data_IF_280820957282
#
_entry.id   IF_280820957282
#
_cell.length_a   1.000
_cell.length_b   1.000
_cell.length_c   1.000
_cell.angle_alpha   90.00
_cell.angle_beta   90.00
_cell.angle_gamma   90.00
#
_symmetry.space_group_name_H-M   'P 1'
#
loop_
_entity.id
_entity.type
_entity.pdbx_description
1 polymer ?
#
# COMPACT_ATOMS: atom_id res chain seq x y z
N UNK A 1 17.86 12.76 -8.13
CA UNK A 1 17.61 12.29 -9.56
C UNK A 1 15.91 12.43 -9.86
N UNK A 2 15.06 12.05 -11.28
CA UNK A 2 13.96 11.90 -11.41
C UNK A 2 13.47 11.03 -11.44
N UNK A 3 13.14 9.77 -10.51
CA UNK A 3 12.70 8.66 -10.49
C UNK A 3 11.54 8.31 -11.39
N UNK A 4 11.75 8.08 -12.63
CA UNK A 4 10.71 7.32 -13.78
C UNK A 4 10.00 6.15 -13.33
N UNK A 5 8.68 6.30 -13.38
CA UNK A 5 7.98 5.12 -12.83
C UNK A 5 8.20 4.05 -14.14
N UNK A 6 7.67 2.75 -13.60
CA UNK A 6 7.72 1.55 -13.90
C UNK A 6 6.28 0.41 -13.95
N UNK A 7 5.07 1.13 -14.66
CA UNK A 7 3.94 0.48 -14.43
C UNK A 7 4.05 -0.85 -14.75
N UNK A 8 4.72 -1.75 -15.59
CA UNK A 8 4.87 -2.83 -15.66
C UNK A 8 5.75 -4.05 -15.29
N UNK A 9 6.64 -3.46 -14.84
CA UNK A 9 7.62 -4.17 -14.05
C UNK A 9 6.97 -4.61 -12.27
N UNK A 10 6.37 -5.64 -12.09
CA UNK A 10 5.68 -6.00 -11.06
C UNK A 10 6.94 -6.33 -9.77
N UNK A 11 8.37 -6.41 -10.33
CA UNK A 11 9.22 -6.80 -9.01
C UNK A 11 8.69 -7.96 -8.40
N UNK A 12 8.94 -8.39 -7.17
CA UNK A 12 8.41 -9.33 -6.50
C UNK A 12 6.83 -9.14 -6.07
N UNK A 13 6.06 -8.18 -6.12
CA UNK A 13 4.78 -8.56 -6.23
C UNK A 13 4.13 -9.19 -7.26
N UNK A 14 4.85 -9.57 -8.53
CA UNK A 14 4.06 -10.57 -9.39
C UNK A 14 2.88 -11.77 -8.32
N UNK A 15 3.08 -12.04 -7.56
CA UNK A 15 2.71 -12.95 -6.85
C UNK A 15 1.09 -12.53 -6.88
N UNK A 16 0.51 -11.38 -6.66
CA UNK A 16 -0.64 -11.02 -6.46
C UNK A 16 -1.71 -11.49 -7.02
N UNK A 17 -1.46 -11.72 -8.49
CA UNK A 17 -2.47 -11.43 -9.23
C UNK A 17 -2.96 -10.57 -9.81
N UNK A 18 -4.64 -10.58 -10.85
CA UNK A 18 -5.23 -9.16 -11.33
C UNK A 18 -6.09 -8.94 -9.85
N UNK A 19 -6.48 -9.54 -9.28
CA UNK A 19 -7.55 -9.29 -8.53
C UNK A 19 -7.59 -9.17 -7.33
N UNK A 20 -6.30 -9.53 -6.68
CA UNK A 20 -5.53 -9.05 -5.64
C UNK A 20 -4.78 -7.62 -5.39
N UNK A 21 -4.40 -7.61 -6.96
CA UNK A 21 -3.30 -6.42 -6.98
C UNK A 21 -4.63 -5.40 -6.74
N UNK A 22 -5.53 -5.30 -7.43
CA UNK A 22 -6.35 -4.13 -7.55
C UNK A 22 -7.11 -3.60 -6.15
N UNK A 23 -7.28 -4.86 -5.61
CA UNK A 23 -7.91 -4.99 -3.97
C UNK A 23 -6.78 -4.32 -3.12
N UNK A 24 -5.88 -4.50 -3.71
CA UNK A 24 -4.45 -3.79 -2.22
C UNK A 24 -4.54 -2.78 -2.69
N UNK A 25 -4.16 -2.12 -4.05
CA UNK A 25 -3.95 -0.61 -4.80
C UNK A 25 -5.67 0.02 -4.48
N UNK A 26 -6.47 -0.24 -4.23
CA UNK A 26 -7.32 0.08 -3.90
C UNK A 26 -7.22 0.69 -2.22
N UNK A 27 -7.28 -0.78 -1.27
CA UNK A 27 -7.08 -0.34 0.11
C UNK A 27 -6.10 0.28 0.24
N UNK A 28 -4.37 0.21 -0.02
CA UNK A 28 -3.70 1.55 0.06
C UNK A 28 -4.15 2.88 -0.15
N UNK A 29 -4.56 3.14 -1.42
CA UNK A 29 -4.92 4.97 -1.84
C UNK A 29 -6.16 4.72 -0.69
N UNK A 30 -7.22 4.43 -0.51
CA UNK A 30 -7.76 4.55 0.34
C UNK A 30 -7.06 5.08 2.21
N UNK A 31 -5.86 4.06 2.40
CA UNK A 31 -5.52 4.72 3.56
C UNK A 31 -4.58 5.76 3.53
N UNK A 32 -3.96 5.26 2.38
CA UNK A 32 -2.89 7.13 1.98
C UNK A 32 -3.61 8.41 1.96
N UNK A 33 -4.93 8.64 1.53
CA UNK A 33 -5.95 9.37 1.77
C UNK A 33 -6.05 9.89 3.22
N UNK A 34 -6.08 9.17 4.20
CA UNK A 34 -6.01 9.66 5.84
C UNK A 34 -5.00 10.39 6.04
N UNK A 35 -3.98 10.33 5.20
CA UNK A 35 -2.71 11.14 5.82
C UNK A 35 -2.26 11.99 5.25
N UNK A 36 -2.81 12.82 3.39
CA UNK A 36 -2.53 13.30 2.85
C UNK A 36 -3.53 13.64 1.81
N UNK A 37 -4.24 14.89 1.47
CA UNK A 37 -5.36 14.65 0.40
C UNK A 37 -4.58 14.53 -0.87
N UNK A 38 -4.71 13.68 -2.05
CA UNK A 38 -4.82 14.02 -3.25
C UNK A 38 -5.54 13.97 -3.91
N UNK A 39 -5.77 14.53 -5.57
CA UNK A 39 -6.17 15.14 -6.26
C UNK A 39 -6.01 14.48 -7.73
N UNK A 40 -6.92 13.86 -8.72
CA UNK A 40 -6.11 13.15 -9.63
C UNK A 40 -6.32 11.68 -9.41
N UNK A 41 -5.40 10.70 -10.49
CA UNK A 41 -5.09 10.22 -10.63
C UNK A 41 -4.24 9.49 -9.97
N UNK A 42 -3.87 8.16 -8.99
CA UNK A 42 -2.88 8.10 -8.51
C UNK A 42 -1.98 6.25 -9.67
N UNK A 43 -1.03 5.88 -9.48
CA UNK A 43 -0.54 4.63 -10.04
C UNK A 43 0.66 4.16 -9.16
N UNK A 44 0.16 2.98 -9.15
CA UNK A 44 1.30 2.41 -8.48
C UNK A 44 2.62 2.09 -9.06
N UNK A 45 3.69 1.86 -8.73
CA UNK A 45 4.91 1.69 -9.72
C UNK A 45 5.67 0.18 -8.27
N UNK A 46 5.82 -1.17 -8.54
CA UNK A 46 6.07 -2.28 -7.61
C UNK A 46 7.22 -2.63 -8.39
N UNK A 47 7.98 -1.83 -9.10
CA UNK A 47 9.13 -2.84 -9.96
C UNK A 47 10.09 -2.91 -8.89
N UNK A 48 10.35 -2.16 -8.05
CA UNK A 48 11.64 -2.18 -6.29
C UNK A 48 10.92 -3.18 -5.67
N UNK A 49 9.70 -3.29 -5.64
CA UNK A 49 9.09 -3.92 -4.26
C UNK A 49 9.67 -5.12 -3.95
N UNK A 50 10.34 -5.29 -2.69
CA UNK A 50 10.79 -6.52 -1.89
C UNK A 50 9.91 -6.77 -1.01
N UNK A 51 9.81 -8.19 -1.04
CA UNK A 51 9.27 -9.10 0.18
C UNK A 51 10.21 -8.86 1.23
N UNK A 52 9.02 -8.47 2.75
CA UNK A 52 9.41 -8.30 3.56
C UNK A 52 8.99 -9.52 4.71
N UNK A 53 7.84 -10.23 3.71
CA UNK A 53 7.33 -11.77 4.58
C UNK A 53 6.13 -11.95 4.53
N UNK A 54 5.74 -13.22 5.13
CA UNK A 54 4.30 -13.51 5.48
C UNK A 54 3.44 -14.01 4.11
N UNK A 55 3.26 -14.93 3.69
CA UNK A 55 2.50 -15.77 2.18
C UNK A 55 1.05 -15.71 2.66
N UNK A 56 0.16 -15.28 2.14
CA UNK A 56 -1.33 -15.26 2.27
C UNK A 56 -2.02 -15.13 1.23
N UNK A 57 -2.99 -16.68 0.81
CA UNK A 57 -3.40 -16.55 -0.53
C UNK A 57 -4.66 -16.01 -0.01
N UNK A 58 -5.00 -14.96 -1.66
CA UNK A 58 -6.08 -14.24 -0.89
C UNK A 58 -6.76 -13.79 -2.47
N UNK A 59 -7.98 -14.01 -2.75
CA UNK A 59 -8.58 -13.89 -4.38
C UNK A 59 -8.20 -14.80 -5.66
N UNK A 60 -7.20 -14.08 -5.85
CA UNK A 60 -6.49 -14.89 -7.32
C UNK A 60 -5.04 -14.98 -7.03
N UNK A 61 -4.61 -14.47 -6.47
CA UNK A 61 -2.77 -14.90 -5.96
C UNK A 61 -2.48 -14.89 -4.30
N UNK A 62 -1.11 -14.79 -4.03
CA UNK A 62 -0.90 -14.49 -2.57
C UNK A 62 -0.52 -13.10 -2.44
N UNK A 63 -0.15 -12.86 -1.15
CA UNK A 63 0.24 -11.46 -0.82
C UNK A 63 1.24 -11.56 0.25
N UNK A 64 2.29 -11.13 0.08
CA UNK A 64 3.44 -10.87 1.09
C UNK A 64 3.77 -9.36 1.24
N UNK A 65 4.17 -9.06 2.46
CA UNK A 65 4.22 -7.87 2.96
C UNK A 65 5.50 -7.08 1.62
N UNK A 66 5.44 -6.04 1.14
CA UNK A 66 5.94 -5.24 0.58
C UNK A 66 6.65 -3.63 0.97
N UNK A 67 7.71 -3.52 0.45
CA UNK A 67 8.32 -2.61 0.36
C UNK A 67 9.00 -1.96 -0.52
N UNK A 68 9.20 -0.78 -0.76
CA UNK A 68 9.65 -0.16 -1.92
C UNK A 68 8.59 0.54 -2.98
N UNK A 69 7.63 0.64 -2.59
CA UNK A 69 6.39 0.94 -3.33
C UNK A 69 6.22 2.40 -3.40
N UNK A 70 6.47 2.72 -4.83
CA UNK A 70 5.79 3.91 -5.34
C UNK A 70 4.59 4.48 -5.42
N UNK A 71 4.41 5.96 -5.58
CA UNK A 71 3.05 5.95 -6.16
C UNK A 71 3.51 7.05 -7.00
N UNK A 72 2.74 7.35 -7.84
CA UNK A 72 2.74 8.14 -9.01
C UNK A 72 1.75 9.31 -9.14
N UNK A 73 1.85 10.36 -9.24
CA UNK A 73 0.43 11.53 -9.93
C UNK A 73 0.36 10.96 -11.27
N UNK A 74 -0.62 11.40 -12.11
CA UNK A 74 -1.06 11.62 -13.38
C UNK A 74 0.26 12.27 -14.55
N UNK A 75 0.60 12.95 -13.99
CA UNK A 75 2.11 13.93 -14.48
C UNK A 75 3.27 13.01 -14.59
N UNK A 76 3.74 11.70 -13.80
CA UNK A 76 4.35 10.79 -13.06
C UNK A 76 4.95 11.25 -12.42
N UNK A 77 4.86 12.04 -11.71
CA UNK A 77 5.59 12.54 -10.51
C UNK A 77 5.35 12.17 -9.06
N UNK A 78 6.58 11.53 -8.27
CA UNK A 78 6.72 10.83 -7.47
C UNK A 78 5.88 11.57 -6.10
N UNK A 79 4.69 10.73 -5.37
CA UNK A 79 3.68 11.31 -4.28
C UNK A 79 3.78 10.60 -3.32
N UNK A 80 4.35 9.03 -3.19
CA UNK A 80 4.39 8.67 -1.97
C UNK A 80 5.36 7.67 -1.98
N UNK A 81 6.18 7.13 -1.08
CA UNK A 81 7.14 5.74 -1.18
C UNK A 81 7.05 4.95 -0.01
N UNK A 82 6.77 3.81 0.11
CA UNK A 82 6.05 3.02 1.07
C UNK A 82 6.63 1.70 1.51
N UNK A 83 5.91 1.30 2.86
CA UNK A 83 6.04 -0.14 2.88
C UNK A 83 4.55 -0.28 3.62
N UNK A 84 3.80 -1.60 2.67
CA UNK A 84 2.86 -2.07 2.98
C UNK A 84 2.75 -3.43 4.09
N UNK A 85 1.59 -3.07 5.18
CA UNK A 85 1.57 -4.80 5.86
C UNK A 85 -0.08 -5.00 5.77
N UNK A 86 -0.17 -5.98 6.43
CA UNK A 86 -1.55 -6.71 6.67
C UNK A 86 -1.78 -6.96 7.54
N UNK A 87 -3.51 -7.67 7.43
CA UNK A 87 -4.40 -8.11 9.07
C UNK A 87 -5.28 -8.99 8.16
N UNK A 88 -4.94 -10.21 8.16
CA UNK A 88 -5.96 -11.19 8.03
C UNK A 88 -7.06 -11.50 9.10
N UNK A 89 -8.00 -11.64 8.78
CA UNK A 89 -9.32 -11.67 9.67
C UNK A 89 -9.80 -12.97 9.76
N UNK A 90 -9.81 -14.15 10.41
CA UNK A 90 -9.71 -15.46 9.57
C UNK A 90 -11.39 -15.75 9.60
N UNK A 91 -11.91 -15.40 10.78
CA UNK A 91 -13.30 -15.47 11.21
C UNK A 91 -14.66 -15.19 10.74
N UNK A 92 -13.97 -13.57 9.75
CA UNK A 92 -14.91 -12.76 8.68
C UNK A 92 -14.22 -13.35 7.52
N UNK A 93 -13.17 -13.57 7.19
CA UNK A 93 -12.52 -13.86 6.14
C UNK A 93 -12.20 -12.62 5.18
N UNK A 94 -12.11 -11.95 5.98
CA UNK A 94 -11.17 -10.49 5.55
C UNK A 94 -9.96 -10.29 5.40
N UNK A 95 -9.33 -9.11 4.63
CA UNK A 95 -8.06 -8.31 4.64
C UNK A 95 -8.05 -7.55 4.16
N UNK A 96 -7.55 -6.75 5.27
CA UNK A 96 -7.35 -5.54 5.39
C UNK A 96 -5.61 -4.98 5.30
N UNK A 97 -5.37 -4.03 4.24
CA UNK A 97 -4.34 -3.86 4.00
C UNK A 97 -3.78 -2.50 4.02
N UNK A 98 -2.70 -1.99 4.72
CA UNK A 98 -2.36 -0.56 5.01
C UNK A 98 -0.57 -0.12 5.17
N UNK A 99 -0.42 0.98 5.39
CA UNK A 99 0.62 1.44 5.27
C UNK A 99 1.60 1.24 6.56
N UNK A 100 2.59 0.55 6.73
CA UNK A 100 3.21 1.10 7.57
C UNK A 100 4.23 1.88 7.83
N UNK A 101 5.21 2.20 6.96
CA UNK A 101 6.04 3.20 6.55
C UNK A 101 5.41 4.05 5.18
N UNK A 102 5.68 4.79 5.38
CA UNK A 102 4.82 6.25 4.81
C UNK A 102 5.61 7.67 4.41
N UNK A 103 6.31 7.80 3.37
CA UNK A 103 6.89 9.03 2.79
C UNK A 103 5.65 9.60 1.84
N UNK A 104 5.82 10.56 2.16
CA UNK A 104 4.70 11.71 1.38
C UNK A 104 5.47 12.76 0.39
N UNK A 105 5.63 13.07 -0.77
CA UNK A 105 6.15 14.32 -1.52
C UNK A 105 5.11 15.07 -1.65
N UNK A 106 5.38 16.70 -1.03
CA UNK A 106 4.99 17.25 -1.29
C UNK A 106 5.34 19.14 -1.33
N UNK A 107 5.49 18.90 -3.18
CA UNK A 107 6.78 19.72 -3.93
C UNK A 107 7.94 19.51 -3.97
N UNK A 108 8.92 19.80 -3.06
CA UNK A 108 10.40 19.61 -2.90
C UNK A 108 10.51 19.11 -1.62
N UNK A 109 9.76 18.73 -0.48
CA UNK A 109 9.57 18.63 0.69
C UNK A 109 9.64 16.80 0.63
N UNK A 110 9.99 16.02 1.42
CA UNK A 110 9.35 14.78 1.62
C UNK A 110 8.69 15.11 3.24
N UNK A 111 7.71 14.25 3.62
CA UNK A 111 7.15 14.60 4.77
C UNK A 111 6.96 12.94 5.37
N UNK A 112 7.71 12.67 6.25
CA UNK A 112 7.28 10.99 7.02
C UNK A 112 6.40 10.60 7.61
N UNK A 113 5.14 10.41 7.10
CA UNK A 113 3.58 10.61 7.44
C UNK A 113 3.93 9.29 7.96
N UNK A 114 4.56 7.93 8.28
CA UNK A 114 4.28 7.16 9.45
C UNK A 114 5.71 6.69 9.51
N UNK A 115 5.97 7.09 10.53
CA UNK A 115 7.43 6.13 10.92
C UNK A 115 7.58 5.54 12.35
N UNK A 116 6.24 4.87 12.89
CA UNK A 116 6.38 3.97 13.76
C UNK A 116 5.61 2.86 13.49
N UNK A 117 6.36 1.75 14.47
CA UNK A 117 5.95 0.60 14.36
C UNK A 117 4.54 -0.54 14.70
N UNK A 118 3.98 1.16 15.41
CA UNK A 118 2.30 0.97 15.93
C UNK A 118 1.16 0.85 14.69
N UNK A 119 -0.01 0.22 15.38
CA UNK A 119 -0.82 0.21 14.23
C UNK A 119 -1.66 1.69 14.43
N UNK A 120 -1.65 1.99 13.43
CA UNK A 120 -2.34 3.35 12.79
C UNK A 120 -3.78 3.05 13.59
N UNK A 121 -4.13 4.37 14.18
CA UNK A 121 -5.45 4.47 14.86
C UNK A 121 -6.47 4.27 14.66
N UNK A 122 -6.94 4.49 13.09
CA UNK A 122 -8.18 4.46 12.11
C UNK A 122 -7.96 2.76 12.09
N UNK A 123 -6.24 2.09 11.14
CA UNK A 123 -6.71 0.99 11.05
C UNK A 123 -6.93 -0.34 12.06
N UNK A 124 -6.67 0.70 13.61
CA UNK A 124 -7.47 -0.37 14.76
C UNK A 124 -9.11 -0.32 14.88
N UNK A 125 -9.07 1.14 14.30
CA UNK A 125 -10.95 1.04 14.58
C UNK A 125 -11.35 0.56 13.37
N UNK A 126 -10.41 -0.11 12.44
CA UNK A 126 -11.20 -0.86 11.36
C UNK A 126 -11.37 -2.29 11.64
N UNK A 127 -10.08 -2.92 12.34
CA UNK A 127 -9.98 -4.04 12.47
C UNK A 127 -11.30 -4.52 13.75
N UNK A 128 -12.04 -3.45 14.71
CA UNK A 128 -12.17 -3.46 15.88
C UNK A 128 -13.40 -3.55 15.30
N UNK A 129 -14.46 -2.80 14.61
CA UNK A 129 -15.55 -2.59 13.34
C UNK A 129 -15.47 -4.11 12.85
N UNK A 130 -14.70 -4.91 12.01
CA UNK A 130 -14.58 -6.31 11.44
C UNK A 130 -14.90 -7.32 12.96
N UNK A 131 -14.34 -7.12 13.29
CA UNK A 131 -14.27 -8.36 14.85
C UNK A 131 -15.53 -8.38 15.57
N UNK A 132 -16.29 -7.11 15.61
CA UNK A 132 -17.45 -6.82 15.98
C UNK A 132 -18.81 -6.88 15.47
N UNK A 133 -18.51 -7.59 14.06
CA UNK A 133 -19.97 -8.12 13.06
C UNK A 133 -20.43 -9.74 13.14
#
# INVERSE_FOLDING_TARGET
MAVKPNYYDMGMSISMGKQLQGFVEEQLINDLMHYHKFTGELRFDWSDSCIEGEDLTYLDGSLDRFSGIMIFNSNNEPVADGWMDFVFLNESNQLIVFWKYLSIFVGDKEIDAINSQELENHVQVLVDRIKDK
#
